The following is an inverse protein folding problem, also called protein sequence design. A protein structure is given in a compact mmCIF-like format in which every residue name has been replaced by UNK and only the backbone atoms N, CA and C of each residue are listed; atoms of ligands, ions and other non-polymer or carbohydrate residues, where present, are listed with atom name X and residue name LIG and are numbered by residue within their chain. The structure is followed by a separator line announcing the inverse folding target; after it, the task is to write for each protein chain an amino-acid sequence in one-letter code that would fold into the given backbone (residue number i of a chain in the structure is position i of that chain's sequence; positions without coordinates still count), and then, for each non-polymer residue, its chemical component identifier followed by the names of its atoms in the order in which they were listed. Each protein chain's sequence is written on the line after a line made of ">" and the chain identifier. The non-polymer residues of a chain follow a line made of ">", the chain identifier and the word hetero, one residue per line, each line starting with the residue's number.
data_IF_905866976899
#
_entry.id   IF_905866976899
#
_cell.length_a   1.000
_cell.length_b   1.000
_cell.length_c   1.000
_cell.angle_alpha   90.00
_cell.angle_beta   90.00
_cell.angle_gamma   90.00
#
_symmetry.space_group_name_H-M   'P 1'
#
loop_
_entity.id
_entity.type
_entity.pdbx_description
1 polymer ?
#
# COMPACT_ATOMS: atom_id res chain seq x y z
N UNK A 1 -53.48 61.09 13.17
CA UNK A 1 -54.34 60.09 12.98
C UNK A 1 -54.10 58.76 12.51
N UNK A 2 -53.47 57.84 13.64
CA UNK A 2 -54.38 56.64 13.95
C UNK A 2 -54.57 55.69 12.78
N UNK A 3 -53.73 54.74 13.59
CA UNK A 3 -53.76 53.30 13.14
C UNK A 3 -53.52 52.70 11.47
N UNK A 4 -52.19 51.69 12.13
CA UNK A 4 -52.64 50.35 12.30
C UNK A 4 -51.54 49.00 12.17
N UNK A 5 -51.47 48.64 13.42
CA UNK A 5 -50.80 47.29 13.58
C UNK A 5 -51.72 46.57 13.49
N UNK A 6 -51.47 45.46 12.34
CA UNK A 6 -51.42 43.84 12.78
C UNK A 6 -51.54 43.12 11.52
N UNK A 7 -50.77 42.52 11.40
CA UNK A 7 -50.56 40.97 10.95
C UNK A 7 -49.60 39.98 10.98
N UNK A 8 -49.58 39.68 11.84
CA UNK A 8 -48.86 38.03 12.06
C UNK A 8 -49.20 37.20 10.69
N UNK A 9 -47.78 36.44 9.90
CA UNK A 9 -48.06 35.69 9.60
C UNK A 9 -46.33 34.91 9.81
N UNK A 10 -46.50 33.90 10.57
CA UNK A 10 -45.36 33.20 11.45
C UNK A 10 -44.90 32.45 9.79
N UNK A 11 -43.65 32.29 9.29
CA UNK A 11 -42.54 31.61 8.71
C UNK A 11 -42.33 30.49 9.39
N UNK A 12 -43.20 29.38 9.98
CA UNK A 12 -42.59 27.80 9.95
C UNK A 12 -41.51 28.01 9.38
N UNK A 13 -39.87 27.58 9.99
CA UNK A 13 -39.00 27.65 9.56
C UNK A 13 -38.79 26.02 10.04
N UNK A 14 -38.96 25.24 8.99
CA UNK A 14 -38.79 23.75 8.60
C UNK A 14 -37.25 23.82 9.28
N UNK A 15 -36.64 23.31 10.11
CA UNK A 15 -36.04 22.62 10.65
C UNK A 15 -35.24 21.72 10.32
N UNK A 16 -34.98 21.18 8.91
CA UNK A 16 -34.01 19.95 8.47
C UNK A 16 -32.82 19.77 9.14
N UNK A 17 -33.55 18.90 10.51
CA UNK A 17 -32.04 18.13 11.14
C UNK A 17 -31.76 17.04 9.99
N UNK A 18 -30.57 17.35 9.04
CA UNK A 18 -29.96 16.71 8.55
C UNK A 18 -29.14 15.69 9.07
N UNK A 19 -29.58 14.27 9.48
CA UNK A 19 -29.47 13.66 10.09
C UNK A 19 -28.27 12.76 9.09
N UNK A 20 -27.14 13.05 9.52
CA UNK A 20 -25.68 12.36 8.73
C UNK A 20 -25.71 10.57 8.95
N UNK A 21 -26.52 10.13 8.08
CA UNK A 21 -26.06 8.68 8.32
C UNK A 21 -25.06 8.54 7.71
N UNK A 22 -23.52 7.54 8.98
CA UNK A 22 -22.49 7.26 8.67
C UNK A 22 -23.22 5.73 8.21
N UNK A 23 -22.41 5.74 7.01
CA UNK A 23 -22.53 4.37 6.53
C UNK A 23 -21.53 3.51 7.41
N UNK A 24 -22.02 2.87 8.34
CA UNK A 24 -21.43 1.56 8.89
C UNK A 24 -20.80 0.65 7.27
N UNK A 25 -19.92 0.82 7.30
CA UNK A 25 -19.85 -0.70 6.17
C UNK A 25 -20.37 -1.93 6.72
N UNK A 26 -20.64 -2.49 5.95
CA UNK A 26 -21.57 -4.07 6.09
C UNK A 26 -21.17 -5.01 7.15
N UNK A 27 -21.91 -4.57 8.85
CA UNK A 27 -21.45 -5.70 9.68
C UNK A 27 -22.23 -6.92 9.50
N UNK A 28 -21.75 -7.88 8.86
CA UNK A 28 -22.41 -9.37 8.68
C UNK A 28 -22.57 -9.59 10.25
N UNK A 29 -23.42 -10.60 10.81
CA UNK A 29 -23.97 -11.14 11.80
C UNK A 29 -22.94 -11.24 12.75
N UNK A 30 -22.64 -10.96 13.91
CA UNK A 30 -21.56 -11.84 14.93
C UNK A 30 -21.11 -13.32 14.92
N UNK A 31 -20.21 -13.57 14.32
CA UNK A 31 -19.95 -15.21 14.45
C UNK A 31 -20.19 -15.83 15.33
N UNK A 32 -20.10 -16.99 15.97
CA UNK A 32 -20.03 -18.03 16.85
C UNK A 32 -18.09 -18.20 16.95
N UNK A 33 -17.84 -17.94 17.44
CA UNK A 33 -16.73 -17.94 18.25
C UNK A 33 -15.85 -18.94 17.76
N UNK A 34 -14.47 -19.93 16.82
CA UNK A 34 -14.09 -20.65 17.07
C UNK A 34 -13.09 -20.59 17.83
N UNK A 35 -12.29 -21.56 18.94
CA UNK A 35 -11.43 -21.51 19.86
C UNK A 35 -10.56 -21.98 18.98
N UNK A 36 -10.86 -23.17 18.24
CA UNK A 36 -9.49 -23.91 17.97
C UNK A 36 -8.78 -23.50 16.94
N UNK A 37 -9.72 -22.88 15.78
CA UNK A 37 -9.34 -22.29 14.76
C UNK A 37 -8.48 -21.34 14.88
N UNK A 38 -9.28 -19.47 16.00
CA UNK A 38 -8.06 -18.51 16.31
C UNK A 38 -6.89 -19.68 16.73
N UNK A 39 -6.45 -20.41 17.37
CA UNK A 39 -5.23 -20.79 18.35
C UNK A 39 -4.64 -21.31 17.26
N UNK A 40 -5.15 -22.17 15.81
CA UNK A 40 -4.22 -22.69 14.94
C UNK A 40 -3.95 -21.64 13.82
N UNK A 41 -4.63 -20.51 14.09
CA UNK A 41 -4.32 -19.14 13.34
C UNK A 41 -3.28 -18.37 13.47
N UNK A 42 -2.89 -18.11 15.06
CA UNK A 42 -2.47 -17.60 16.19
C UNK A 42 -0.64 -18.22 15.78
N UNK A 43 -0.44 -19.39 15.39
CA UNK A 43 0.62 -20.21 15.48
C UNK A 43 1.64 -19.69 14.14
N UNK A 44 0.47 -19.28 12.73
CA UNK A 44 0.48 -19.28 11.73
C UNK A 44 0.80 -18.14 11.05
N UNK A 45 -0.18 -16.97 11.58
CA UNK A 45 0.00 -15.56 11.29
C UNK A 45 0.29 -14.56 12.87
N UNK A 46 0.61 -13.52 12.47
CA UNK A 46 0.80 -12.50 13.69
C UNK A 46 0.60 -11.04 13.39
N UNK A 47 -0.29 -10.73 14.33
CA UNK A 47 -1.05 -9.34 14.50
C UNK A 47 -0.01 -8.34 14.40
N UNK A 48 -0.82 -7.44 13.28
CA UNK A 48 -0.72 -5.86 13.59
C UNK A 48 -0.71 -5.66 14.52
N UNK A 49 -0.22 -5.09 15.29
CA UNK A 49 0.07 -3.97 16.47
C UNK A 49 0.28 -2.69 16.10
N UNK A 50 -0.61 -1.74 16.04
CA UNK A 50 -0.45 -0.19 16.33
C UNK A 50 0.27 0.23 17.73
N UNK A 51 1.35 0.65 17.12
CA UNK A 51 1.76 1.44 18.39
C UNK A 51 2.35 3.04 18.06
N UNK A 52 2.21 3.63 18.99
CA UNK A 52 2.62 5.09 18.87
C UNK A 52 4.03 5.62 18.03
N UNK A 53 3.95 6.08 17.15
CA UNK A 53 5.13 6.54 16.25
C UNK A 53 5.77 8.05 16.88
N UNK A 54 6.18 8.21 18.00
CA UNK A 54 7.06 9.70 18.39
C UNK A 54 7.61 10.11 17.42
N UNK A 55 7.87 11.11 16.87
CA UNK A 55 8.41 11.81 16.27
C UNK A 55 9.27 13.21 16.65
N UNK A 56 10.05 13.06 17.93
CA UNK A 56 10.99 14.40 18.41
C UNK A 56 11.40 15.18 17.59
N UNK A 57 12.17 14.57 16.58
CA UNK A 57 13.37 15.23 15.29
C UNK A 57 12.79 15.72 14.46
N UNK A 58 11.40 15.11 13.88
CA UNK A 58 10.32 15.41 12.77
C UNK A 58 10.60 14.77 11.75
N UNK A 59 11.39 13.91 11.78
CA UNK A 59 11.81 13.09 10.43
C UNK A 59 10.38 12.29 9.62
N UNK A 60 9.37 12.11 10.52
CA UNK A 60 8.10 11.04 9.66
C UNK A 60 7.34 12.84 9.42
N UNK A 61 7.41 13.39 9.73
CA UNK A 61 6.65 14.91 8.98
C UNK A 61 7.62 14.98 8.11
N UNK A 62 8.75 15.32 8.22
CA UNK A 62 9.74 15.25 6.96
C UNK A 62 9.48 14.33 5.60
N UNK A 63 9.54 12.75 6.00
CA UNK A 63 8.62 11.98 5.46
C UNK A 63 7.75 12.09 4.48
N UNK A 64 6.91 12.40 5.41
CA UNK A 64 5.15 12.74 4.68
C UNK A 64 5.71 13.50 3.78
N UNK A 65 6.20 15.02 3.47
CA UNK A 65 6.20 15.84 2.99
C UNK A 65 6.73 15.49 1.75
N UNK A 66 8.02 14.89 1.95
CA UNK A 66 8.68 14.31 0.53
C UNK A 66 7.69 13.58 -0.39
N UNK A 67 6.99 12.54 0.88
CA UNK A 67 5.75 11.62 -0.01
C UNK A 67 4.86 12.44 -0.56
N UNK A 68 4.86 13.24 -0.70
CA UNK A 68 3.87 14.15 -1.61
C UNK A 68 4.42 15.21 -2.53
N UNK A 69 5.41 16.25 -1.95
CA UNK A 69 6.42 16.28 -2.82
C UNK A 69 6.44 16.32 -4.51
N UNK A 70 5.72 16.71 -5.26
CA UNK A 70 6.26 16.65 -6.30
C UNK A 70 7.17 17.12 -7.28
N UNK A 71 7.86 17.77 -6.63
CA UNK A 71 9.17 18.58 -6.91
C UNK A 71 10.46 17.54 -6.96
N UNK A 72 10.21 16.60 -6.53
CA UNK A 72 11.42 15.13 -6.30
C UNK A 72 10.94 14.52 -7.57
N UNK A 73 10.17 14.66 -8.60
CA UNK A 73 9.92 14.68 -10.21
C UNK A 73 10.71 15.68 -10.89
N UNK A 74 11.45 14.99 -12.10
CA UNK A 74 11.58 15.69 -13.04
C UNK A 74 10.50 17.05 -13.78
N UNK A 75 9.12 16.65 -13.91
CA UNK A 75 8.31 17.65 -14.23
C UNK A 75 7.70 18.12 -13.29
N UNK A 76 7.73 18.07 -12.10
CA UNK A 76 7.46 18.57 -11.26
C UNK A 76 6.03 18.17 -10.29
N UNK A 77 5.45 16.80 -11.05
CA UNK A 77 3.93 16.27 -11.68
C UNK A 77 3.96 15.15 -10.76
N UNK A 78 4.59 14.48 -10.81
CA UNK A 78 5.17 13.26 -9.67
C UNK A 78 5.74 12.91 -8.97
N UNK A 79 4.66 12.55 -7.62
CA UNK A 79 5.07 12.27 -6.25
C UNK A 79 4.90 11.10 -6.15
N UNK A 80 5.54 9.90 -4.84
CA UNK A 80 4.93 8.63 -4.01
C UNK A 80 3.42 8.64 -4.28
N UNK A 81 2.81 9.60 -3.79
CA UNK A 81 1.32 9.14 -3.66
C UNK A 81 0.80 9.35 -5.08
N UNK A 82 1.72 9.79 -5.99
CA UNK A 82 0.57 9.62 -7.39
C UNK A 82 0.84 8.33 -8.10
N UNK A 83 1.70 7.33 -7.35
CA UNK A 83 1.47 5.72 -7.92
C UNK A 83 0.84 4.90 -6.50
N UNK A 84 1.12 5.64 -5.17
CA UNK A 84 0.87 5.31 -4.26
C UNK A 84 -0.14 5.90 -3.47
N UNK A 85 -1.31 5.84 -4.09
CA UNK A 85 -2.29 7.06 -3.31
C UNK A 85 -2.76 5.91 -2.16
N UNK A 86 -3.19 7.22 -1.17
CA UNK A 86 -3.10 6.64 0.40
C UNK A 86 -4.61 7.03 0.46
N UNK A 87 -5.58 7.74 -0.80
CA UNK A 87 -7.14 7.86 -0.53
C UNK A 87 -7.20 6.69 -1.25
N UNK A 88 -6.18 5.49 -1.80
CA UNK A 88 -6.95 4.25 -2.64
C UNK A 88 -6.03 3.38 -2.14
N UNK A 89 -5.91 3.10 -0.61
CA UNK A 89 -5.08 2.06 -0.34
C UNK A 89 -3.84 2.31 -1.08
N UNK A 90 -3.09 2.80 -0.75
CA UNK A 90 -1.59 3.20 -0.91
C UNK A 90 -1.25 2.63 -2.49
N UNK A 91 -2.05 2.40 -3.17
CA UNK A 91 -1.54 2.49 -5.08
C UNK A 91 -2.85 3.26 -5.76
N UNK A 92 -2.29 2.77 -6.94
CA UNK A 92 -3.59 3.74 -8.30
C UNK A 92 -4.65 3.19 -8.75
N UNK A 93 -4.64 1.88 -8.82
CA UNK A 93 -5.34 0.55 -8.90
C UNK A 93 -5.58 0.63 -10.65
N UNK A 94 -4.10 1.35 -11.21
CA UNK A 94 -3.84 0.39 -12.26
C UNK A 94 -3.45 -0.58 -12.61
N UNK A 95 -3.41 -1.02 -14.09
CA UNK A 95 -2.53 -2.54 -14.42
C UNK A 95 -0.92 -2.38 -14.13
N UNK A 96 -0.70 -1.09 -14.76
CA UNK A 96 0.68 -0.52 -14.72
C UNK A 96 0.79 0.94 -14.56
N UNK A 97 1.58 1.49 -13.40
CA UNK A 97 1.70 3.22 -13.11
C UNK A 97 2.12 3.94 -14.24
N UNK A 98 1.33 5.10 -14.50
CA UNK A 98 1.88 6.60 -15.39
C UNK A 98 2.63 7.10 -14.32
N UNK A 99 4.20 7.34 -15.06
CA UNK A 99 5.25 8.21 -14.62
C UNK A 99 5.07 9.54 -15.64
N UNK A 100 6.80 9.55 -15.92
CA UNK A 100 6.74 10.93 -16.09
C UNK A 100 6.70 10.67 -18.07
N UNK A 101 6.17 11.82 -17.96
CA UNK A 101 5.53 11.87 -19.88
C UNK A 101 4.53 10.78 -20.15
N UNK A 102 3.59 10.85 -18.89
CA UNK A 102 2.56 9.30 -19.05
C UNK A 102 3.01 8.47 -19.74
N UNK A 103 4.11 8.04 -19.67
CA UNK A 103 5.05 6.89 -19.76
C UNK A 103 4.59 5.28 -18.75
N UNK A 104 4.24 4.35 -19.68
CA UNK A 104 4.22 3.16 -18.78
C UNK A 104 5.06 2.60 -18.06
N UNK A 105 5.03 2.22 -16.63
CA UNK A 105 6.10 1.21 -16.46
C UNK A 105 6.02 -0.22 -16.56
N UNK A 106 6.66 -0.86 -15.89
CA UNK A 106 6.47 -2.80 -16.46
C UNK A 106 5.69 -3.15 -15.51
N UNK A 107 5.26 -2.98 -14.62
CA UNK A 107 4.74 -3.42 -13.28
C UNK A 107 4.14 -3.01 -12.62
N UNK A 108 3.09 -3.68 -12.09
CA UNK A 108 1.76 -2.88 -10.92
C UNK A 108 2.30 -2.47 -10.06
N UNK A 109 2.06 -1.47 -8.92
CA UNK A 109 2.57 -0.60 -8.34
C UNK A 109 1.76 -1.31 -6.75
N UNK A 110 2.88 -2.03 -6.02
CA UNK A 110 2.05 -3.02 -5.09
C UNK A 110 1.74 -1.72 -4.01
N UNK A 111 0.51 -1.99 -3.13
CA UNK A 111 0.80 -1.32 -2.06
C UNK A 111 1.75 -0.60 -0.96
N UNK A 112 2.25 0.78 -0.57
CA UNK A 112 2.95 1.22 0.76
C UNK A 112 2.98 1.19 1.84
N UNK A 113 0.89 0.64 1.94
CA UNK A 113 0.72 0.21 3.26
C UNK A 113 1.46 -1.67 3.78
N UNK A 114 1.93 -1.05 5.10
CA UNK A 114 2.55 -2.78 5.80
C UNK A 114 3.64 -3.27 5.08
N UNK A 115 4.37 -2.60 3.92
CA UNK A 115 5.84 -2.53 3.41
C UNK A 115 6.72 -2.72 4.17
N UNK A 116 6.92 -2.48 5.67
CA UNK A 116 7.76 -2.36 6.52
C UNK A 116 8.05 -3.72 7.17
N UNK A 117 7.01 -4.51 7.10
CA UNK A 117 7.24 -6.25 7.51
C UNK A 117 7.53 -6.98 5.44
N UNK A 118 7.62 -6.37 4.82
CA UNK A 118 8.41 -7.40 3.75
C UNK A 118 10.18 -7.72 4.03
N UNK A 119 10.59 -8.76 3.93
CA UNK A 119 12.02 -8.98 4.04
C UNK A 119 13.14 -7.94 2.92
N UNK A 120 12.31 -7.82 1.81
CA UNK A 120 12.79 -7.08 0.55
C UNK A 120 12.12 -6.38 -0.19
N UNK A 121 11.89 -5.63 -0.47
CA UNK A 121 10.97 -4.49 -1.79
C UNK A 121 11.25 -4.69 -3.23
N UNK A 122 9.89 -4.13 -3.66
CA UNK A 122 9.71 -4.57 -5.02
C UNK A 122 9.26 -5.66 -5.43
N UNK A 123 8.33 -6.49 -6.33
CA UNK A 123 8.60 -7.76 -6.82
C UNK A 123 9.34 -8.91 -6.89
N UNK A 124 10.39 -7.98 -7.48
CA UNK A 124 12.01 -8.70 -7.11
C UNK A 124 13.01 -8.95 -6.48
N UNK A 125 12.25 -8.05 -5.17
CA UNK A 125 13.37 -8.10 -3.83
C UNK A 125 14.57 -7.22 -4.13
N UNK A 126 14.71 -6.20 -5.28
CA UNK A 126 15.87 -5.96 -5.98
C UNK A 126 16.42 -4.99 -4.61
N UNK A 127 15.14 -4.23 -3.60
CA UNK A 127 15.70 -3.15 -2.68
C UNK A 127 15.88 -4.26 -1.24
N UNK A 128 16.74 -4.11 -0.56
CA UNK A 128 16.51 -4.85 1.02
C UNK A 128 15.99 -3.88 1.56
N UNK A 129 15.82 -2.75 1.90
CA UNK A 129 15.47 -1.93 2.75
C UNK A 129 14.45 -1.14 2.05
N UNK A 130 13.54 -0.16 3.09
CA UNK A 130 12.55 0.80 2.56
C UNK A 130 13.50 1.89 2.32
N UNK A 131 14.49 2.35 2.67
CA UNK A 131 15.63 3.34 2.34
C UNK A 131 16.58 2.92 1.21
N UNK A 132 16.56 1.59 0.61
CA UNK A 132 16.87 1.74 -0.61
C UNK A 132 15.90 1.59 -1.81
N UNK A 133 15.08 1.05 -1.26
CA UNK A 133 13.82 1.29 -2.16
C UNK A 133 13.21 2.63 -2.71
N UNK A 134 13.37 3.68 -1.68
CA UNK A 134 12.75 4.59 -1.83
C UNK A 134 13.81 5.66 -3.07
N UNK A 135 15.50 5.04 -2.88
CA UNK A 135 16.14 5.91 -3.89
C UNK A 135 15.58 5.32 -5.42
N UNK A 136 14.99 4.54 -5.60
CA UNK A 136 14.63 4.01 -7.13
C UNK A 136 13.84 4.92 -8.21
N UNK A 137 12.71 5.11 -7.09
CA UNK A 137 11.49 5.56 -8.01
C UNK A 137 12.13 7.14 -8.92
N UNK A 138 13.16 8.41 -7.72
CA UNK A 138 13.14 9.49 -7.97
C UNK A 138 13.88 9.59 -9.53
N UNK A 139 14.97 8.38 -10.08
CA UNK A 139 15.74 8.92 -10.62
C UNK A 139 15.15 7.73 -11.69
N UNK A 140 14.13 6.78 -11.69
CA UNK A 140 14.00 6.21 -12.42
C UNK A 140 12.57 7.02 -13.65
N UNK A 141 13.33 6.80 -15.12
CA UNK A 141 13.41 7.45 -16.12
C UNK A 141 11.65 7.33 -16.78
N UNK A 142 11.10 5.83 -16.27
CA UNK A 142 9.37 6.06 -16.04
C UNK A 142 8.90 6.29 -15.27
N UNK A 143 9.06 6.88 -13.95
CA UNK A 143 8.67 6.65 -12.74
C UNK A 143 8.50 8.50 -12.70
N UNK A 144 9.79 9.02 -11.92
CA UNK A 144 9.95 10.73 -11.20
C UNK A 144 10.73 11.11 -12.29
N UNK A 145 12.13 10.04 -12.99
CA UNK A 145 13.29 10.66 -13.98
C UNK A 145 14.00 11.95 -13.67
N UNK A 146 14.17 12.00 -12.13
CA UNK A 146 15.50 12.70 -12.24
C UNK A 146 16.64 12.21 -12.69
N UNK A 147 17.41 13.22 -13.25
CA UNK A 147 18.73 12.87 -13.83
C UNK A 147 19.87 11.94 -13.00
N UNK A 148 19.69 12.37 -11.69
CA UNK A 148 20.83 12.04 -10.74
C UNK A 148 19.90 12.25 -9.39
N UNK A 149 20.81 11.34 -8.64
CA UNK A 149 20.86 11.79 -7.31
C UNK A 149 21.24 12.81 -6.40
N UNK A 150 22.02 13.42 -7.40
CA UNK A 150 22.69 14.76 -6.74
C UNK A 150 21.54 16.06 -7.24
N UNK A 151 20.47 15.62 -8.34
CA UNK A 151 19.82 16.79 -8.73
C UNK A 151 18.52 17.25 -7.95
N UNK A 152 18.16 15.57 -7.48
CA UNK A 152 17.80 15.58 -6.23
C UNK A 152 18.01 16.75 -4.77
N UNK A 153 19.26 16.49 -3.89
CA UNK A 153 19.69 17.14 -3.16
C UNK A 153 19.92 18.59 -3.47
N UNK A 154 20.12 19.11 -4.77
CA UNK A 154 20.25 20.69 -5.11
C UNK A 154 18.98 21.14 -5.47
N UNK A 155 17.87 20.31 -5.45
CA UNK A 155 16.62 21.30 -5.65
C UNK A 155 15.73 21.15 -4.22
N UNK A 156 15.97 20.19 -3.74
CA UNK A 156 15.26 20.59 -2.09
C UNK A 156 16.45 21.27 -1.15
N UNK A 157 17.60 21.79 -1.54
CA UNK A 157 18.41 22.78 -0.90
C UNK A 157 18.48 24.12 -1.28
N UNK A 158 17.54 24.14 -2.77
CA UNK A 158 17.16 25.22 -3.54
C UNK A 158 15.93 25.79 -2.58
N UNK A 159 15.36 25.30 -1.84
CA UNK A 159 13.95 25.38 -1.03
C UNK A 159 13.96 26.25 -0.02
N UNK A 160 14.05 27.10 0.31
CA UNK A 160 14.56 27.86 1.82
C UNK A 160 13.73 26.65 3.08
N UNK A 161 12.66 26.65 2.76
CA UNK A 161 11.91 25.79 4.14
C UNK A 161 12.68 24.11 4.55
N UNK A 162 13.50 23.57 3.01
CA UNK A 162 13.97 22.41 3.50
C UNK A 162 15.17 22.12 4.02
N UNK A 163 16.25 22.60 4.13
CA UNK A 163 17.35 22.71 4.88
C UNK A 163 17.26 22.70 6.15
N UNK A 164 16.18 23.51 6.87
CA UNK A 164 16.13 23.58 8.80
C UNK A 164 15.27 22.67 8.87
N UNK A 165 14.53 21.60 8.33
CA UNK A 165 13.75 20.38 8.39
C UNK A 165 15.01 19.52 8.39
N UNK A 166 15.63 19.28 7.33
CA UNK A 166 16.28 18.47 7.20
C UNK A 166 17.61 18.43 8.71
N UNK A 167 17.86 19.68 8.92
CA UNK A 167 18.93 19.74 10.03
C UNK A 167 18.02 19.26 11.45
N UNK A 168 16.69 19.61 11.22
CA UNK A 168 16.17 18.79 12.58
C UNK A 168 15.96 17.56 12.59
N UNK A 169 15.29 17.02 11.37
CA UNK A 169 15.12 15.63 11.43
C UNK A 169 16.86 14.56 11.64
N UNK A 170 17.66 15.43 11.43
CA UNK A 170 19.22 14.47 11.25
C UNK A 170 20.29 15.29 12.03
N UNK A 171 19.95 15.53 13.18
CA UNK A 171 21.34 16.33 14.27
C UNK A 171 22.17 15.94 13.99
N UNK A 172 22.69 14.56 14.09
CA UNK A 172 23.55 14.00 14.16
C UNK A 172 24.53 14.00 12.82
N UNK A 173 24.05 14.13 11.77
CA UNK A 173 24.35 14.02 10.20
C UNK A 173 25.34 15.56 10.00
N UNK A 174 26.53 15.17 9.97
CA UNK A 174 27.37 16.23 8.69
C UNK A 174 27.02 16.66 7.70
N UNK A 175 25.67 16.24 7.15
CA UNK A 175 25.59 16.59 5.95
C UNK A 175 23.68 16.46 5.67
N UNK A 176 23.19 16.86 6.66
CA UNK A 176 21.75 16.32 7.26
C UNK A 176 20.78 16.38 5.77
N UNK A 177 20.87 17.40 4.68
CA UNK A 177 20.35 16.86 3.07
C UNK A 177 21.18 16.88 2.27
N UNK A 178 20.75 15.39 2.46
CA UNK A 178 21.23 14.17 1.66
C UNK A 178 20.91 13.27 0.95
N UNK A 179 20.52 12.69 -0.41
CA UNK A 179 19.88 11.32 -0.82
C UNK A 179 19.48 10.52 0.11
N UNK A 180 20.56 10.13 0.90
CA UNK A 180 20.25 8.70 1.78
C UNK A 180 19.29 9.49 2.98
N UNK A 181 19.73 10.55 3.21
CA UNK A 181 18.82 11.04 4.49
C UNK A 181 17.21 11.39 3.45
N UNK A 182 17.00 11.84 2.51
CA UNK A 182 15.89 11.73 2.17
C UNK A 182 14.90 10.46 1.99
N UNK A 183 15.66 9.44 1.07
CA UNK A 183 15.53 8.26 1.33
C UNK A 183 15.06 7.66 2.85
N UNK A 184 15.66 8.03 3.89
CA UNK A 184 15.03 7.86 5.40
C UNK A 184 14.53 8.59 5.70
N UNK A 185 14.24 9.32 5.52
CA UNK A 185 12.40 10.16 5.66
C UNK A 185 11.39 9.68 5.03
N UNK A 186 11.74 9.62 4.13
CA UNK A 186 10.66 8.84 3.30
C UNK A 186 10.02 7.15 3.78
N UNK A 187 11.61 7.14 4.12
CA UNK A 187 11.04 5.18 4.76
C UNK A 187 10.28 5.52 6.65
N UNK A 188 10.74 6.55 7.01
CA UNK A 188 10.29 6.50 8.13
C UNK A 188 9.13 6.81 8.18
N UNK A 189 8.17 7.77 7.26
CA UNK A 189 6.63 8.07 6.94
C UNK A 189 6.24 6.85 6.67
N UNK A 190 6.55 6.01 6.19
CA UNK A 190 6.45 4.40 5.12
C UNK A 190 6.07 3.91 6.41
N UNK A 191 7.25 3.50 7.63
CA UNK A 191 6.92 2.14 8.37
C UNK A 191 5.83 3.29 9.40
N UNK A 192 4.99 4.52 9.62
CA UNK A 192 4.10 4.53 10.08
C UNK A 192 3.27 4.16 9.13
N UNK A 193 2.71 3.71 7.99
CA UNK A 193 1.76 3.25 6.98
C UNK A 193 1.27 2.05 7.38
N UNK A 194 0.83 1.91 8.90
CA UNK A 194 0.97 0.24 9.33
C UNK A 194 -1.12 0.51 9.37
N UNK A 195 -1.52 -0.53 8.74
CA UNK A 195 -3.25 -0.66 8.91
C UNK A 195 -3.77 -2.24 9.71
N UNK A 196 -3.61 -2.17 10.69
CA UNK A 196 -4.40 -3.35 11.33
C UNK A 196 -5.90 -3.23 11.05
N UNK A 197 -6.16 -4.64 10.61
CA UNK A 197 -7.92 -4.62 10.36
C UNK A 197 -8.36 -6.07 11.50
N UNK A 198 -9.69 -6.31 10.98
CA UNK A 198 -10.71 -6.88 11.90
C UNK A 198 -9.90 -8.42 11.91
N UNK A 199 -9.09 -8.90 10.83
CA UNK A 199 -8.21 -10.13 11.69
C UNK A 199 -7.13 -9.82 12.43
N UNK A 200 -7.03 -8.63 12.82
CA UNK A 200 -5.62 -8.95 13.91
C UNK A 200 -6.81 -8.66 15.06
N UNK A 201 -8.08 -8.33 15.22
CA UNK A 201 -8.43 -7.82 16.29
C UNK A 201 -9.22 -9.57 17.13
N UNK A 202 -9.21 -10.70 15.79
CA UNK A 202 -9.67 -11.86 15.65
C UNK A 202 -8.31 -12.49 16.55
N UNK A 203 -7.32 -12.20 16.03
CA UNK A 203 -5.74 -12.71 16.47
C UNK A 203 -5.53 -12.59 18.14
N UNK A 204 -6.22 -11.48 18.38
CA UNK A 204 -5.89 -10.62 19.62
C UNK A 204 -6.60 -10.37 20.86
N UNK A 205 -8.03 -9.88 20.92
CA UNK A 205 -8.63 -9.26 22.20
C UNK A 205 -10.07 -9.36 21.18
N UNK A 206 -10.73 -9.55 20.11
CA UNK A 206 -12.17 -10.59 19.57
C UNK A 206 -12.26 -11.36 18.67
N UNK A 207 -12.56 -12.52 19.68
CA UNK A 207 -12.42 -13.84 18.84
C UNK A 207 -13.82 -13.50 18.07
N UNK A 208 -15.01 -12.96 17.79
CA UNK A 208 -15.95 -12.48 17.06
C UNK A 208 -15.97 -11.45 15.85
N UNK A 209 -14.26 -11.13 15.37
CA UNK A 209 -14.11 -9.99 14.87
C UNK A 209 -14.48 -10.98 13.06
N UNK A 210 -14.13 -12.12 13.29
CA UNK A 210 -14.69 -12.51 11.91
C UNK A 210 -15.97 -12.83 11.95
N UNK A 211 -16.70 -12.96 10.57
CA UNK A 211 -17.95 -13.54 10.81
C UNK A 211 -17.95 -15.03 10.77
N UNK A 212 -18.90 -15.66 10.42
CA UNK A 212 -18.84 -17.43 10.19
C UNK A 212 -18.39 -17.53 9.03
N UNK A 213 -18.53 -16.93 7.57
CA UNK A 213 -17.94 -17.12 6.54
C UNK A 213 -16.47 -16.66 6.26
N UNK A 214 -16.14 -15.60 6.42
CA UNK A 214 -14.55 -15.24 6.88
C UNK A 214 -13.71 -16.22 7.95
N UNK A 215 -14.58 -17.03 8.58
CA UNK A 215 -13.82 -18.17 9.66
C UNK A 215 -13.80 -19.22 8.81
N UNK A 216 -14.82 -19.17 7.95
CA UNK A 216 -15.20 -20.33 7.06
C UNK A 216 -13.44 -20.59 5.83
N UNK A 217 -13.47 -19.29 5.73
CA UNK A 217 -12.42 -18.89 4.67
C UNK A 217 -11.14 -18.79 4.92
N UNK A 218 -10.48 -18.40 6.28
CA UNK A 218 -9.39 -18.74 6.82
C UNK A 218 -9.15 -19.88 6.96
N UNK A 219 -10.01 -20.89 6.95
CA UNK A 219 -9.88 -22.80 7.49
C UNK A 219 -9.70 -22.72 6.36
N UNK A 220 -10.17 -22.19 5.26
CA UNK A 220 -9.70 -22.92 3.75
C UNK A 220 -8.51 -22.24 3.07
N UNK A 221 -8.20 -21.39 3.27
CA UNK A 221 -7.17 -21.08 2.97
C UNK A 221 -5.65 -21.35 3.44
N UNK A 222 -5.99 -21.71 4.76
CA UNK A 222 -5.02 -22.60 5.70
C UNK A 222 -4.74 -24.11 5.04
N UNK A 223 -6.11 -24.56 5.28
CA UNK A 223 -6.27 -26.28 4.50
C UNK A 223 -5.78 -26.27 3.00
N UNK A 224 -6.19 -25.65 2.42
CA UNK A 224 -5.18 -25.94 0.74
C UNK A 224 -4.08 -25.68 0.24
N UNK A 225 -3.39 -24.94 1.68
CA UNK A 225 -1.68 -24.74 1.72
C UNK A 225 -1.31 -23.62 1.43
N UNK A 226 -2.66 -22.19 1.39
CA UNK A 226 -1.99 -21.19 0.82
C UNK A 226 -0.87 -20.61 2.09
N UNK A 227 -0.76 -21.03 3.19
CA UNK A 227 -0.29 -20.46 3.96
C UNK A 227 1.23 -20.98 3.69
N UNK A 228 1.69 -21.63 3.13
CA UNK A 228 3.14 -22.36 2.73
C UNK A 228 4.20 -20.99 1.97
N UNK A 229 3.08 -20.22 1.88
CA UNK A 229 3.60 -19.08 1.15
C UNK A 229 3.43 -17.42 1.50
N UNK A 230 2.16 -17.32 2.18
CA UNK A 230 1.16 -16.34 3.11
C UNK A 230 1.13 -17.05 4.02
N UNK A 231 2.30 -16.35 5.27
CA UNK A 231 2.27 -16.33 6.80
C UNK A 231 2.76 -15.20 7.27
N UNK A 232 3.16 -15.52 8.31
CA UNK A 232 3.32 -14.17 9.38
C UNK A 232 2.73 -12.83 9.21
N UNK A 233 3.42 -11.48 9.79
CA UNK A 233 2.54 -10.48 10.16
C UNK A 233 1.84 -10.04 8.58
N UNK A 234 2.72 -9.73 7.68
CA UNK A 234 1.68 -9.44 6.33
C UNK A 234 1.11 -10.34 5.01
N UNK A 235 1.17 -11.42 6.05
CA UNK A 235 0.33 -13.10 4.87
C UNK A 235 1.32 -13.30 3.58
N UNK A 236 2.89 -13.07 3.97
CA UNK A 236 3.72 -13.20 2.49
C UNK A 236 4.50 -12.14 2.96
N UNK A 237 5.83 -11.57 1.58
CA UNK A 237 6.17 -10.48 1.59
C UNK A 237 7.65 -11.28 2.22
N UNK A 238 7.91 -11.71 2.38
CA UNK A 238 9.32 -12.48 3.32
C UNK A 238 9.72 -13.62 2.54
N UNK A 239 9.62 -14.06 1.05
CA UNK A 239 10.05 -15.01 0.29
C UNK A 239 9.53 -14.59 -0.36
N UNK A 240 10.41 -15.49 -2.01
CA UNK A 240 10.42 -15.58 -2.81
C UNK A 240 9.88 -17.23 -3.55
N UNK A 241 9.27 -17.01 -4.54
CA UNK A 241 8.51 -18.58 -4.98
C UNK A 241 8.25 -17.98 -6.39
N UNK A 242 8.51 -19.47 -7.42
CA UNK A 242 8.22 -19.29 -8.53
C UNK A 242 6.57 -18.90 -8.70
N UNK A 243 5.95 -18.26 -9.47
CA UNK A 243 5.13 -18.30 -10.31
C UNK A 243 4.68 -19.30 -11.49
N UNK A 244 4.24 -19.95 -11.13
CA UNK A 244 3.32 -21.69 -12.03
C UNK A 244 4.46 -22.52 -11.41
N UNK A 245 4.49 -22.72 -10.05
CA UNK A 245 5.12 -23.87 -8.99
C UNK A 245 4.49 -25.19 -9.88
N UNK A 246 3.53 -25.43 -9.65
CA UNK A 246 2.53 -26.72 -9.59
C UNK A 246 2.12 -27.01 -11.11
N UNK A 247 1.25 -25.55 -11.59
CA UNK A 247 1.05 -25.97 -12.89
C UNK A 247 1.30 -24.44 -13.78
N UNK A 248 2.07 -24.30 -14.87
CA UNK A 248 2.53 -23.15 -15.70
C UNK A 248 2.47 -23.40 -16.89
N UNK A 249 3.50 -22.57 -18.14
CA UNK A 249 3.66 -21.29 -17.23
C UNK A 249 2.64 -20.12 -17.02
N UNK A 250 3.07 -18.92 -15.96
CA UNK A 250 1.85 -18.32 -14.91
C UNK A 250 0.97 -17.59 -16.30
N UNK A 251 1.72 -17.04 -17.52
CA UNK A 251 1.04 -15.77 -18.56
C UNK A 251 0.05 -16.62 -19.05
N UNK A 252 -0.08 -18.27 -18.81
CA UNK A 252 -1.10 -18.85 -19.98
C UNK A 252 -2.62 -18.68 -18.64
N UNK A 253 -2.45 -18.72 -17.40
CA UNK A 253 -3.27 -18.34 -16.57
C UNK A 253 -4.00 -16.85 -16.02
N UNK A 254 -3.16 -15.89 -16.40
CA UNK A 254 -2.68 -14.71 -15.85
C UNK A 254 -2.97 -13.86 -17.19
N UNK A 255 -3.03 -13.84 -18.18
CA UNK A 255 -3.51 -13.45 -19.65
C UNK A 255 -2.05 -11.58 -20.04
N UNK A 256 -1.53 -12.11 -19.07
CA UNK A 256 -0.05 -11.84 -18.64
C UNK A 256 0.51 -11.30 -20.26
N UNK A 257 0.14 -9.83 -20.90
CA UNK A 257 1.03 -9.85 -22.23
C UNK A 257 2.20 -10.17 -22.46
N UNK A 258 3.21 -9.32 -21.33
CA UNK A 258 4.79 -9.77 -21.45
C UNK A 258 5.16 -10.96 -20.84
N UNK A 259 6.16 -11.55 -20.89
CA UNK A 259 6.82 -12.57 -19.60
C UNK A 259 8.06 -11.64 -19.16
N UNK A 260 7.85 -11.15 -17.68
CA UNK A 260 8.58 -10.99 -17.10
C UNK A 260 9.26 -11.89 -16.29
N UNK A 261 10.44 -12.01 -16.26
CA UNK A 261 11.37 -13.12 -15.31
C UNK A 261 11.69 -13.08 -14.18
N UNK A 262 11.20 -12.02 -13.35
CA UNK A 262 11.12 -11.94 -12.19
C UNK A 262 12.20 -11.49 -11.40
N UNK A 263 12.81 -12.31 -10.33
CA UNK A 263 14.31 -12.08 -10.03
C UNK A 263 15.45 -12.19 -10.96
N UNK A 264 15.33 -13.38 -11.28
CA UNK A 264 16.00 -13.08 -12.57
C UNK A 264 16.86 -11.97 -13.91
N UNK A 265 15.55 -11.09 -13.72
CA UNK A 265 16.07 -9.88 -14.34
C UNK A 265 17.08 -8.91 -13.77
N UNK A 266 17.35 -9.14 -12.94
CA UNK A 266 18.24 -8.98 -11.54
C UNK A 266 19.23 -9.71 -11.27
N UNK A 267 19.51 -10.60 -10.97
CA UNK A 267 19.99 -11.59 -10.91
C UNK A 267 21.17 -12.79 -11.87
N UNK A 268 20.15 -12.73 -12.80
CA UNK A 268 20.67 -12.87 -14.28
C UNK A 268 20.84 -14.30 -14.15
N UNK A 269 20.54 -15.11 -13.75
CA UNK A 269 20.55 -16.79 -12.98
C UNK A 269 19.34 -17.19 -13.54
N UNK A 270 19.32 -18.27 -14.67
CA UNK A 270 18.06 -18.90 -14.87
C UNK A 270 17.44 -20.22 -13.93
N UNK A 271 17.77 -20.04 -12.66
CA UNK A 271 17.51 -20.72 -11.40
C UNK A 271 16.47 -19.71 -10.79
N UNK A 272 16.99 -18.37 -11.24
CA UNK A 272 15.80 -17.79 -10.51
C UNK A 272 14.70 -16.82 -11.85
N UNK A 273 14.09 -17.44 -12.72
CA UNK A 273 13.66 -17.87 -13.99
C UNK A 273 12.18 -17.44 -13.25
N UNK A 274 11.01 -16.73 -13.88
CA UNK A 274 9.71 -16.27 -13.30
C UNK A 274 9.52 -16.79 -11.37
N UNK A 275 10.54 -16.48 -10.64
CA UNK A 275 10.61 -16.01 -9.58
C UNK A 275 9.96 -15.02 -8.91
N UNK A 276 9.38 -14.80 -7.88
CA UNK A 276 8.77 -13.26 -7.48
C UNK A 276 8.73 -13.65 -5.78
N UNK A 277 8.98 -12.15 -5.28
CA UNK A 277 9.02 -12.03 -4.18
C UNK A 277 7.10 -12.04 -3.68
N UNK A 278 7.16 -13.20 -2.70
CA UNK A 278 5.41 -13.38 -2.52
C UNK A 278 4.99 -12.28 -1.80
N UNK A 279 3.66 -11.37 -2.64
CA UNK A 279 3.49 -10.57 -2.00
C UNK A 279 2.41 -10.34 -0.69
N UNK A 280 2.58 -9.08 0.69
CA UNK A 280 1.79 -9.46 1.72
C UNK A 280 0.16 -9.13 0.99
N UNK A 281 -0.60 -9.63 1.50
CA UNK A 281 -2.16 -9.79 1.19
C UNK A 281 -3.08 -8.95 2.42
N UNK A 282 -1.96 -8.18 3.26
CA UNK A 282 -2.97 -6.89 3.60
C UNK A 282 -3.52 -6.08 2.91
N UNK A 283 -4.65 -5.63 2.74
CA UNK A 283 -5.63 -4.90 1.76
C UNK A 283 -5.72 -5.38 0.36
N UNK A 284 -5.73 -6.41 0.08
CA UNK A 284 -5.30 -7.38 -1.06
C UNK A 284 -7.03 -6.61 -1.75
N UNK A 285 -7.90 -7.04 -0.90
CA UNK A 285 -9.44 -6.73 -1.66
C UNK A 285 -9.49 -5.17 -2.19
N UNK A 286 -8.38 -4.12 -1.80
CA UNK A 286 -8.40 -2.78 -2.29
C UNK A 286 -7.46 -2.34 -3.51
N UNK A 287 -6.71 -3.24 -3.39
CA UNK A 287 -5.56 -2.87 -4.48
C UNK A 287 -5.65 -3.50 -5.97
N UNK A 288 -6.92 -3.98 -6.55
CA UNK A 288 -6.85 -4.48 -7.67
C UNK A 288 -6.24 -3.50 -8.77
N UNK A 289 -6.03 -3.82 -10.09
CA UNK A 289 -5.44 -5.18 -10.68
C UNK A 289 -4.50 -6.04 -9.89
N UNK A 290 -5.12 -7.38 -9.84
CA UNK A 290 -3.22 -8.06 -9.22
C UNK A 290 -2.40 -9.12 -10.13
N UNK A 291 -1.55 -9.37 -9.34
CA UNK A 291 -0.18 -9.73 -9.67
C UNK A 291 0.59 -8.95 -10.65
N UNK A 292 1.93 -9.22 -10.83
CA UNK A 292 3.12 -8.34 -10.95
C UNK A 292 2.83 -7.45 -11.98
N UNK A 293 1.92 -7.43 -13.12
CA UNK A 293 1.41 -6.63 -14.09
C UNK A 293 -0.08 -6.31 -13.86
N UNK A 294 -0.60 -6.82 -13.36
CA UNK A 294 -2.06 -6.14 -13.23
C UNK A 294 -3.27 -6.78 -13.94
N UNK A 295 -2.59 -7.80 -14.81
CA UNK A 295 -3.29 -8.27 -15.66
C UNK A 295 -4.61 -8.81 -14.99
N UNK A 296 -4.85 -9.26 -13.86
CA UNK A 296 -6.10 -9.85 -13.17
C UNK A 296 -7.34 -9.05 -12.37
N UNK A 297 -8.73 -8.86 -12.82
CA UNK A 297 -8.62 -7.52 -11.87
C UNK A 297 -10.00 -7.83 -10.84
N UNK A 298 -10.36 -9.68 -11.12
CA UNK A 298 -10.82 -10.05 -9.93
C UNK A 298 -10.22 -11.00 -8.97
N UNK A 299 -10.76 -10.80 -7.80
CA UNK A 299 -9.71 -11.11 -6.51
C UNK A 299 -9.94 -12.65 -6.54
N UNK A 300 -11.33 -13.12 -6.83
CA UNK A 300 -11.79 -14.65 -7.21
C UNK A 300 -10.57 -15.20 -8.02
N UNK A 301 -10.48 -14.44 -9.25
CA UNK A 301 -9.56 -14.57 -10.55
C UNK A 301 -8.23 -15.30 -9.73
N UNK A 302 -7.96 -13.79 -9.66
CA UNK A 302 -6.47 -14.06 -8.74
C UNK A 302 -6.60 -15.38 -7.71
N UNK A 303 -7.57 -15.95 -6.72
CA UNK A 303 -7.25 -16.78 -5.30
C UNK A 303 -7.12 -17.92 -6.85
N UNK A 304 -8.15 -18.26 -7.65
CA UNK A 304 -8.56 -19.59 -8.51
C UNK A 304 -7.41 -19.72 -9.01
N UNK A 305 -6.81 -18.78 -10.07
CA UNK A 305 -5.59 -18.96 -10.60
C UNK A 305 -3.90 -19.67 -9.09
N UNK A 306 -4.39 -19.07 -8.50
CA UNK A 306 -2.99 -19.08 -7.04
C UNK A 306 -3.92 -20.63 -6.73
N UNK A 307 -4.76 -20.85 -6.62
CA UNK A 307 -5.11 -22.64 -6.57
C UNK A 307 -4.49 -23.18 -7.41
N UNK A 308 -4.57 -22.92 -9.10
CA UNK A 308 -4.42 -23.90 -9.99
C UNK A 308 -2.98 -23.92 -9.97
N UNK A 309 -2.06 -22.80 -9.97
CA UNK A 309 -0.88 -22.61 -10.28
C UNK A 309 0.08 -22.87 -9.22
N UNK A 310 0.15 -22.50 -8.23
CA UNK A 310 0.92 -22.77 -7.18
C UNK A 310 0.84 -24.13 -5.99
N UNK A 311 -0.66 -24.68 -5.96
CA UNK A 311 -0.74 -25.38 -5.52
C UNK A 311 -1.75 -26.99 -6.29
N UNK A 312 -1.78 -26.65 -7.94
CA UNK A 312 -2.18 -27.63 -8.40
C UNK A 312 -3.50 -28.10 -8.23
N UNK A 313 -4.59 -27.53 -7.43
CA UNK A 313 -6.04 -27.32 -7.00
C UNK A 313 -6.88 -26.66 -7.63
N UNK A 314 -8.07 -27.24 -7.86
CA UNK A 314 -9.30 -26.90 -8.50
C UNK A 314 -10.13 -26.65 -7.58
N UNK A 315 -10.34 -24.94 -6.60
CA UNK A 315 -11.07 -25.05 -5.82
C UNK A 315 -12.58 -24.40 -6.57
N UNK A 316 -13.10 -25.12 -5.57
CA UNK A 316 -15.33 -24.53 -5.92
C UNK A 316 -15.21 -22.84 -5.87
N UNK A 317 -16.48 -23.24 -6.00
CA UNK A 317 -17.13 -21.84 -5.73
C UNK A 317 -17.05 -21.09 -4.47
N UNK A 318 -17.52 -22.14 -3.59
CA UNK A 318 -17.66 -21.84 -2.17
C UNK A 318 -16.55 -21.61 -1.85
N UNK A 319 -15.14 -22.40 -2.18
CA UNK A 319 -14.03 -22.20 -1.12
C UNK A 319 -13.71 -21.29 -2.32
N UNK A 320 -13.68 -20.23 -3.02
CA UNK A 320 -13.46 -19.10 -3.65
C UNK A 320 -14.06 -17.39 -3.14
N UNK A 321 -15.52 -17.78 -2.54
CA UNK A 321 -16.36 -16.85 -2.09
C UNK A 321 -15.89 -16.73 -1.06
N UNK A 322 -15.32 -17.81 0.25
CA UNK A 322 -15.27 -18.00 1.61
C UNK A 322 -13.91 -17.73 1.45
N UNK A 323 -12.85 -17.75 0.98
CA UNK A 323 -11.62 -17.40 0.81
C UNK A 323 -11.55 -15.91 0.77
N UNK A 324 -12.33 -14.98 -0.44
CA UNK A 324 -12.31 -14.07 -1.04
C UNK A 324 -12.98 -12.77 0.64
N UNK A 325 -14.04 -13.71 1.11
CA UNK A 325 -14.52 -13.39 2.28
C UNK A 325 -13.24 -12.86 3.58
N UNK A 326 -12.47 -13.97 4.18
CA UNK A 326 -11.18 -14.11 4.48
C UNK A 326 -10.19 -12.98 4.22
N UNK A 327 -10.17 -12.67 3.04
CA UNK A 327 -8.89 -11.97 2.41
C UNK A 327 -9.45 -10.48 2.61
N UNK A 328 -11.08 -10.19 2.27
CA UNK A 328 -11.59 -8.87 2.76
C UNK A 328 -11.50 -8.30 3.77
N UNK A 329 -11.36 -9.36 5.25
CA UNK A 329 -11.08 -9.21 6.67
C UNK A 329 -9.40 -8.16 6.86
N UNK A 330 -9.04 -8.38 6.08
CA UNK A 330 -7.23 -7.88 5.63
C UNK A 330 -7.72 -6.86 5.64
N UNK A 331 -8.28 -5.80 5.53
CA UNK A 331 -8.56 -4.47 5.45
C UNK A 331 -8.38 -3.55 6.19
N UNK A 332 -7.36 -3.13 6.37
CA UNK A 332 -7.16 -2.19 7.72
C UNK A 332 -7.38 -0.69 7.07
N UNK A 333 -7.25 0.24 7.90
CA UNK A 333 -7.75 1.35 7.69
C UNK A 333 -6.39 2.70 7.64
N UNK A 334 -6.28 3.13 6.47
CA UNK A 334 -5.19 4.30 6.28
C UNK A 334 -4.98 5.09 7.34
N UNK A 335 -4.01 5.28 8.05
CA UNK A 335 -3.89 6.34 9.40
C UNK A 335 -4.56 7.60 9.16
N UNK A 336 -5.08 8.25 9.69
CA UNK A 336 -5.95 9.57 9.69
C UNK A 336 -4.88 10.52 9.22
N UNK A 337 -3.95 10.70 10.28
CA UNK A 337 -2.46 11.50 10.64
C UNK A 337 -1.72 11.19 9.08
N UNK A 338 -1.79 10.21 8.51
CA UNK A 338 -1.07 9.89 7.13
C UNK A 338 -1.64 10.61 5.66
N UNK A 339 -3.07 10.70 5.81
CA UNK A 339 -4.05 10.90 4.73
C UNK A 339 -4.42 12.68 4.23
N UNK A 340 -4.14 13.18 6.12
CA UNK A 340 -4.00 15.03 5.89
C UNK A 340 -2.84 15.07 5.00
N UNK A 341 -2.55 16.52 3.99
CA UNK A 341 -1.76 16.76 2.84
C UNK A 341 -1.00 17.56 3.89
N UNK A 342 -0.05 17.13 3.70
CA UNK A 342 0.98 18.25 4.44
C UNK A 342 1.44 19.89 3.85
N UNK A 343 1.72 20.80 4.07
CA UNK A 343 1.81 22.52 3.80
C UNK A 343 3.47 21.99 3.32
N UNK A 344 3.54 22.20 1.89
CA UNK A 344 4.64 21.85 1.59
C UNK A 344 5.65 23.43 1.43
N UNK A 345 7.10 23.36 2.20
CA UNK A 345 7.34 24.77 2.12
C UNK A 345 7.92 25.37 0.36
N UNK A 346 7.63 26.91 0.14
CA UNK A 346 7.47 27.42 -0.98
C UNK A 346 8.53 27.41 -1.79
N UNK A 347 8.41 27.35 -3.32
CA UNK A 347 9.76 27.61 -3.92
C UNK A 347 10.93 28.45 -3.58
N UNK A 348 11.89 28.54 -3.62
CA UNK A 348 12.83 29.95 -3.16
C UNK A 348 13.19 30.10 -4.49
N UNK A 349 13.84 31.90 -4.94
CA UNK A 349 14.50 32.16 -6.13
C UNK A 349 15.17 31.30 -7.20
N UNK A 350 16.15 30.38 -6.49
CA UNK A 350 16.68 29.77 -7.51
C UNK A 350 16.28 27.89 -7.45
N UNK A 351 14.98 27.79 -7.22
CA UNK A 351 14.44 26.71 -7.47
C UNK A 351 14.10 26.61 -8.65
N UNK A 352 14.77 25.36 -9.32
CA UNK A 352 14.84 24.72 -10.56
C UNK A 352 13.09 24.88 -11.22
N UNK A 353 12.76 25.31 -12.31
CA UNK A 353 11.21 24.96 -13.23
C UNK A 353 11.74 23.47 -13.30
N UNK A 354 10.21 23.28 -13.44
CA UNK A 354 9.60 21.65 -14.03
C UNK A 354 10.22 21.69 -15.22
N UNK A 355 10.41 20.47 -15.88
CA UNK A 355 10.72 19.90 -17.35
C UNK A 355 10.32 18.74 -17.48
N UNK A 356 9.34 19.19 -18.75
CA UNK A 356 8.32 18.29 -18.96
C UNK A 356 9.12 17.38 -19.98
N UNK A 357 10.45 17.57 -20.63
CA UNK A 357 10.78 16.79 -21.59
C UNK A 357 11.58 15.66 -21.42
#
# INVERSE_FOLDING_TARGET
>A
MLFDRSTFRTLAACLLAGAVLHQAGATGAPATPDPALRKQAQTLFKPIIATPNPDPTGRIALGKMLFFDARLSRSGTQSCSSCHNLARAGVDNTPVSLGHRWTKGTRNSPTVLNATYHSKQFWDGRAVTLEDQAKGPITNPVEMALADPATAVRRLNSIPGYPPLFAKAFPDSKSPLSYDNIASAIASFERTLVTPSRFDQYLTSNPAALTDTEQTGLRRFMETGCIACHSGVALGGTQFMKFGLAKGPYWKYTGSKGRDHGVAEVSKKAADTDLFKVPGLRNVAQTAPYFHDGSVWSLRDAIRIMGETQLGTTLTATDLDTIEAFLTSLNGEVPRAARELPQLPPDGPSTPKPDFN
#
